data_IF_363128714559
#
_entry.id   IF_363128714559
#
_cell.length_a   1.000
_cell.length_b   1.000
_cell.length_c   1.000
_cell.angle_alpha   90.00
_cell.angle_beta   90.00
_cell.angle_gamma   90.00
#
_symmetry.space_group_name_H-M   'P 1'
#
loop_
_entity.id
_entity.type
_entity.pdbx_description
1 polymer ?
#
# COMPACT_ATOMS: atom_id res chain seq x y z
N UNK A 1 18.63 -1.53 36.00
CA UNK A 1 18.28 0.05 35.26
C UNK A 1 17.53 -0.58 33.94
N UNK A 2 16.76 -0.15 34.27
CA UNK A 2 15.41 -0.96 33.05
C UNK A 2 15.67 0.42 31.74
N UNK A 3 16.15 0.57 30.93
CA UNK A 3 15.69 0.98 29.53
C UNK A 3 14.28 1.33 29.35
N UNK A 4 13.65 2.02 29.16
CA UNK A 4 12.38 2.57 28.99
C UNK A 4 12.47 3.10 27.42
N UNK A 5 11.81 1.98 26.81
CA UNK A 5 12.24 2.63 24.95
C UNK A 5 10.71 3.01 24.92
N UNK A 6 10.39 4.72 24.61
CA UNK A 6 9.54 5.53 24.29
C UNK A 6 9.45 5.20 22.78
N UNK A 7 8.16 3.85 22.26
CA UNK A 7 7.82 4.21 21.43
C UNK A 7 6.33 5.48 20.88
N UNK A 8 7.56 6.23 20.11
CA UNK A 8 6.76 7.71 18.95
C UNK A 8 5.52 6.89 18.83
N UNK A 9 4.40 7.21 18.74
CA UNK A 9 3.30 6.85 18.54
C UNK A 9 3.00 7.58 16.95
N UNK A 10 3.62 6.46 16.15
CA UNK A 10 3.43 6.65 15.12
C UNK A 10 1.60 5.91 14.63
N UNK A 11 1.14 6.71 13.96
CA UNK A 11 -0.30 6.19 13.59
C UNK A 11 -0.66 6.09 12.66
N UNK A 12 -0.43 4.50 12.40
CA UNK A 12 -0.68 3.53 11.38
C UNK A 12 -2.06 3.82 11.16
N UNK A 13 -2.62 4.13 9.99
CA UNK A 13 -4.06 4.45 9.53
C UNK A 13 -4.34 2.71 8.80
N UNK A 14 -4.98 1.67 9.54
CA UNK A 14 -5.36 0.50 8.62
C UNK A 14 -6.26 0.56 8.10
N UNK A 15 -6.14 0.73 6.41
CA UNK A 15 -7.51 0.93 5.71
C UNK A 15 -7.78 -0.45 4.75
N UNK A 16 -9.05 -1.46 6.32
CA UNK A 16 -9.54 -2.29 5.19
C UNK A 16 -9.74 -2.49 4.42
N UNK A 17 -9.15 -2.57 3.42
CA UNK A 17 -9.95 -2.96 1.55
C UNK A 17 -11.27 -4.30 1.75
N UNK A 18 -12.07 -3.80 1.52
CA UNK A 18 -12.88 -5.48 1.73
C UNK A 18 -13.15 -5.85 -0.09
N UNK A 19 -12.88 -6.71 -0.43
CA UNK A 19 -12.99 -7.69 -1.59
C UNK A 19 -14.16 -7.70 -1.51
N UNK A 20 -15.28 -7.04 -2.30
CA UNK A 20 -16.64 -7.29 -1.95
C UNK A 20 -17.19 -8.59 -3.22
N UNK A 21 -16.16 -8.93 -4.52
CA UNK A 21 -16.59 -9.55 -5.20
C UNK A 21 -16.12 -10.75 -4.77
N UNK A 22 -15.24 -11.43 -3.74
CA UNK A 22 -15.19 -12.27 -3.05
C UNK A 22 -16.28 -12.40 -2.00
N UNK A 23 -16.83 -11.90 -1.52
CA UNK A 23 -18.26 -11.62 -0.21
C UNK A 23 -19.43 -12.33 -1.50
N UNK A 24 -19.30 -11.70 -2.52
CA UNK A 24 -20.26 -11.76 -3.86
C UNK A 24 -20.70 -13.75 -3.83
N UNK A 25 -19.39 -13.87 -4.14
CA UNK A 25 -19.12 -14.87 -4.52
C UNK A 25 -19.58 -16.02 -3.63
N UNK A 26 -19.09 -16.07 -2.30
CA UNK A 26 -19.43 -17.03 -1.06
C UNK A 26 -20.97 -16.83 -0.77
N UNK A 27 -21.34 -16.03 -1.24
CA UNK A 27 -22.87 -16.10 -0.99
C UNK A 27 -23.73 -16.70 -2.19
N UNK A 28 -23.31 -16.47 -3.58
CA UNK A 28 -23.41 -16.74 -4.22
C UNK A 28 -23.81 -18.88 -3.65
N UNK A 29 -22.21 -19.11 -3.75
CA UNK A 29 -22.13 -20.81 -3.47
C UNK A 29 -22.52 -21.25 -2.91
N UNK A 30 -23.24 -20.38 -1.25
CA UNK A 30 -23.67 -20.52 -0.23
C UNK A 30 -25.46 -21.24 -0.75
N UNK A 31 -26.27 -20.35 -1.57
CA UNK A 31 -27.30 -20.44 -2.03
C UNK A 31 -27.55 -21.85 -3.12
N UNK A 32 -26.08 -21.83 -4.12
CA UNK A 32 -26.06 -23.21 -4.36
C UNK A 32 -26.14 -24.63 -3.55
N UNK A 33 -25.26 -24.31 -2.67
CA UNK A 33 -25.61 -25.62 -1.29
C UNK A 33 -26.85 -25.86 -0.91
N UNK A 34 -27.26 -24.73 -0.34
CA UNK A 34 -28.47 -24.51 0.29
C UNK A 34 -29.64 -25.69 -0.86
N UNK A 35 -29.90 -25.19 -1.96
CA UNK A 35 -30.54 -25.72 -3.32
C UNK A 35 -30.30 -27.11 -3.64
N UNK A 36 -29.30 -27.45 -3.70
CA UNK A 36 -29.02 -28.84 -4.21
C UNK A 36 -29.13 -29.54 -2.69
N UNK A 37 -29.25 -29.44 -1.72
CA UNK A 37 -29.31 -29.71 -0.58
C UNK A 37 -30.81 -30.31 -0.26
N UNK A 38 -31.66 -29.27 -0.32
CA UNK A 38 -33.08 -29.39 -0.59
C UNK A 38 -33.51 -30.39 -1.57
N UNK A 39 -33.03 -30.17 -2.89
CA UNK A 39 -33.05 -31.19 -4.26
C UNK A 39 -32.79 -32.43 -3.62
N UNK A 40 -31.83 -32.94 -3.23
CA UNK A 40 -31.14 -33.94 -2.53
C UNK A 40 -32.07 -34.61 -1.54
N UNK A 41 -32.37 -33.84 -0.42
CA UNK A 41 -33.22 -34.22 0.50
C UNK A 41 -34.97 -34.87 -0.27
N UNK A 42 -35.45 -34.32 -1.08
CA UNK A 42 -36.32 -34.60 -1.79
C UNK A 42 -36.26 -35.88 -2.79
N UNK A 43 -35.47 -36.12 -3.29
CA UNK A 43 -34.63 -36.91 -4.33
C UNK A 43 -34.64 -38.17 -3.83
N UNK A 44 -33.52 -38.40 -2.36
CA UNK A 44 -33.83 -39.62 -1.51
C UNK A 44 -34.81 -39.79 -0.64
N UNK A 45 -35.75 -38.78 -0.56
CA UNK A 45 -36.63 -39.30 0.37
C UNK A 45 -35.92 -39.45 1.82
N UNK A 46 -34.64 -38.67 2.56
CA UNK A 46 -34.06 -38.76 3.97
C UNK A 46 -35.28 -38.95 4.80
N UNK A 47 -34.55 -39.49 6.08
CA UNK A 47 -35.17 -39.83 7.40
C UNK A 47 -34.74 -37.75 8.06
N UNK A 48 -35.70 -37.66 8.84
CA UNK A 48 -35.52 -36.07 9.91
C UNK A 48 -33.82 -36.06 10.60
N UNK A 49 -33.86 -37.41 10.44
CA UNK A 49 -32.43 -37.88 11.16
C UNK A 49 -31.25 -37.54 10.06
N UNK A 50 -30.80 -38.78 8.83
CA UNK A 50 -30.27 -38.30 8.16
C UNK A 50 -30.48 -37.09 7.38
N UNK A 51 -31.55 -36.30 7.28
CA UNK A 51 -31.58 -34.79 6.59
C UNK A 51 -30.52 -33.87 7.63
N UNK A 52 -30.54 -33.74 8.47
CA UNK A 52 -29.99 -33.40 10.04
C UNK A 52 -28.47 -33.74 9.85
N UNK A 53 -28.09 -35.02 9.65
CA UNK A 53 -26.75 -35.29 9.29
C UNK A 53 -25.87 -35.00 7.78
N UNK A 54 -26.47 -34.59 6.56
CA UNK A 54 -26.23 -34.30 5.46
C UNK A 54 -26.43 -33.01 5.75
N UNK A 55 -27.01 -32.00 6.14
CA UNK A 55 -27.30 -30.40 6.26
C UNK A 55 -25.82 -30.21 7.19
N UNK A 56 -25.45 -30.96 8.60
CA UNK A 56 -24.47 -30.28 9.11
C UNK A 56 -23.05 -30.81 8.32
N UNK A 57 -22.75 -31.79 7.65
CA UNK A 57 -21.85 -32.11 6.76
C UNK A 57 -21.82 -30.99 5.69
N UNK A 58 -22.73 -30.51 4.54
CA UNK A 58 -22.88 -29.70 4.12
C UNK A 58 -22.13 -28.28 4.68
N UNK A 59 -22.64 -27.94 5.90
CA UNK A 59 -22.04 -26.83 7.00
C UNK A 59 -20.80 -26.78 6.17
N UNK A 60 -20.42 -27.68 6.97
CA UNK A 60 -18.72 -28.02 7.05
C UNK A 60 -17.86 -28.09 5.77
N UNK A 61 -18.44 -28.59 4.70
CA UNK A 61 -18.16 -28.19 3.58
C UNK A 61 -17.45 -26.61 2.92
N UNK A 62 -18.92 -26.03 3.12
CA UNK A 62 -19.48 -24.72 2.97
C UNK A 62 -18.25 -24.09 3.41
N UNK A 63 -17.78 -24.12 5.03
CA UNK A 63 -17.22 -23.36 5.78
C UNK A 63 -15.70 -23.51 5.55
N UNK A 64 -15.35 -25.21 4.84
CA UNK A 64 -13.93 -25.24 4.44
C UNK A 64 -13.86 -24.35 3.22
N UNK A 65 -14.80 -24.32 1.75
CA UNK A 65 -15.08 -23.73 0.89
C UNK A 65 -14.81 -22.18 0.88
N UNK A 66 -15.99 -21.76 1.80
CA UNK A 66 -15.39 -20.19 2.31
C UNK A 66 -14.44 -19.59 2.65
N UNK A 67 -13.74 -20.38 3.71
CA UNK A 67 -12.12 -20.09 4.49
C UNK A 67 -11.13 -20.04 2.92
N UNK A 68 -11.40 -21.41 2.58
CA UNK A 68 -10.42 -20.87 1.18
C UNK A 68 -10.92 -19.75 -0.01
N UNK A 69 -12.01 -19.43 -0.32
CA UNK A 69 -12.39 -18.47 -1.09
C UNK A 69 -11.81 -17.43 -0.42
N UNK A 70 -12.30 -16.91 1.00
CA UNK A 70 -11.85 -15.94 2.03
C UNK A 70 -10.72 -15.71 1.50
N UNK A 71 -9.75 -16.99 1.95
CA UNK A 71 -8.36 -16.54 1.56
C UNK A 71 -7.40 -15.77 2.70
N UNK A 72 -6.81 -16.31 3.35
CA UNK A 72 -5.70 -15.23 4.26
C UNK A 72 -5.61 -13.81 3.62
N UNK A 73 -6.28 -13.20 3.47
CA UNK A 73 -6.76 -11.71 3.42
C UNK A 73 -5.79 -11.42 5.38
N UNK A 74 -4.56 -11.78 5.24
CA UNK A 74 -3.78 -11.14 5.92
C UNK A 74 -3.10 -9.62 5.32
N UNK A 75 -4.02 -8.83 6.47
CA UNK A 75 -3.57 -7.22 6.07
C UNK A 75 -2.60 -7.04 5.36
N UNK A 76 -3.50 -6.42 4.08
CA UNK A 76 -2.01 -6.06 3.21
C UNK A 76 -1.88 -4.69 3.99
N UNK A 77 -0.81 -5.03 4.03
CA UNK A 77 0.30 -3.71 4.74
C UNK A 77 -0.21 -2.23 3.62
N UNK A 78 -1.08 -1.79 3.59
CA UNK A 78 -1.28 -0.47 2.95
C UNK A 78 0.06 0.55 2.84
N UNK A 79 0.66 0.63 1.65
CA UNK A 79 1.77 1.49 1.25
C UNK A 79 1.62 2.66 2.07
N UNK A 80 2.85 2.51 3.06
CA UNK A 80 2.97 3.67 4.16
C UNK A 80 2.85 5.24 2.87
N UNK A 81 2.10 5.96 2.99
CA UNK A 81 1.60 6.84 2.46
C UNK A 81 2.53 7.93 3.32
N UNK A 82 3.55 7.96 3.25
CA UNK A 82 4.47 8.75 4.07
C UNK A 82 4.05 10.24 3.50
N UNK A 83 3.05 10.78 4.72
CA UNK A 83 2.61 12.55 4.31
C UNK A 83 4.05 12.91 4.65
N UNK A 84 4.80 13.64 3.90
CA UNK A 84 5.87 14.91 3.94
C UNK A 84 4.64 15.71 4.43
N UNK A 85 4.45 16.19 5.55
CA UNK A 85 3.47 17.55 5.99
C UNK A 85 4.83 18.12 5.78
N UNK A 86 4.53 18.81 4.55
CA UNK A 86 5.35 20.15 3.82
C UNK A 86 4.83 20.89 5.31
N UNK A 87 5.93 21.29 5.65
CA UNK A 87 5.54 22.19 6.54
C UNK A 87 5.19 24.08 5.49
N UNK A 88 4.08 24.36 5.88
CA UNK A 88 3.20 25.40 5.10
C UNK A 88 4.58 26.85 5.56
N UNK A 89 4.96 27.33 4.98
CA UNK A 89 5.90 28.35 5.38
C UNK A 89 4.94 29.33 5.84
N UNK A 90 4.75 29.71 7.01
CA UNK A 90 3.86 30.33 7.28
C UNK A 90 4.31 32.19 6.71
N UNK A 91 2.98 32.70 6.65
CA UNK A 91 3.09 33.65 6.12
C UNK A 91 3.67 34.53 7.25
N UNK A 92 4.29 35.36 7.12
CA UNK A 92 5.31 36.62 7.66
C UNK A 92 4.46 37.41 7.90
N UNK A 93 3.47 37.70 8.58
CA UNK A 93 2.57 38.91 9.00
C UNK A 93 3.69 40.40 9.42
N UNK A 94 3.77 40.64 8.52
CA UNK A 94 4.38 42.53 8.17
C UNK A 94 3.64 43.21 9.03
N UNK A 95 3.57 42.92 10.62
CA UNK A 95 3.02 44.17 11.25
C UNK A 95 3.11 45.63 10.98
N UNK A 96 2.82 45.95 10.09
CA UNK A 96 2.93 47.95 9.94
C UNK A 96 2.42 48.22 11.54
N UNK A 97 3.51 49.01 11.93
CA UNK A 97 3.55 49.49 12.99
C UNK A 97 2.17 51.65 12.87
N UNK A 98 1.52 51.28 12.76
CA UNK A 98 0.29 52.58 12.61
C UNK A 98 0.76 53.15 14.04
N UNK A 99 1.97 54.00 13.63
CA UNK A 99 1.82 55.16 15.28
C UNK A 99 0.89 56.22 15.26
N UNK A 100 0.02 55.89 15.97
CA UNK A 100 -1.35 57.18 16.84
C UNK A 100 -0.71 57.52 17.94
N UNK A 101 -0.58 58.83 17.85
CA UNK A 101 -0.10 59.40 18.67
C UNK A 101 -1.60 60.20 19.49
N UNK A 102 -1.78 59.18 20.94
CA UNK A 102 -2.54 59.54 21.98
C UNK A 102 -2.13 59.22 23.04
N UNK A 103 -1.83 60.67 24.30
CA UNK A 103 -1.76 60.26 25.83
C UNK A 103 -2.45 59.61 26.37
N UNK A 104 -2.84 58.71 26.73
CA UNK A 104 -3.46 58.07 27.58
C UNK A 104 -3.29 56.49 28.33
N UNK A 105 -2.44 57.23 29.42
CA UNK A 105 -2.18 55.60 30.77
C UNK A 105 -2.78 55.16 30.95
N UNK A 106 -2.85 53.96 30.83
CA UNK A 106 -3.42 52.53 31.04
C UNK A 106 -1.88 51.94 31.72
N UNK A 107 -1.36 51.38 32.63
CA UNK A 107 -0.76 50.26 32.86
C UNK A 107 -1.00 49.42 32.68
N UNK A 108 -1.08 47.92 32.12
CA UNK A 108 -1.71 47.09 32.17
C UNK A 108 -0.20 46.48 31.38
N UNK A 109 0.11 45.74 32.80
CA UNK A 109 0.87 44.52 32.86
C UNK A 109 0.68 43.71 31.94
N UNK A 110 1.10 43.56 30.52
CA UNK A 110 1.44 42.74 29.88
C UNK A 110 2.23 41.63 30.34
N UNK A 111 2.07 39.86 30.69
CA UNK A 111 2.76 38.82 31.13
C UNK A 111 3.60 39.07 29.81
N UNK A 112 5.30 38.89 29.79
CA UNK A 112 6.02 38.95 28.64
C UNK A 112 6.02 37.25 28.72
N UNK A 113 5.95 37.16 27.00
CA UNK A 113 5.96 35.68 27.13
C UNK A 113 7.44 35.09 27.09
N UNK A 114 7.45 34.06 27.91
CA UNK A 114 8.99 33.76 28.38
C UNK A 114 9.10 32.96 27.26
N UNK A 115 10.33 33.27 26.11
CA UNK A 115 10.79 32.70 25.55
C UNK A 115 11.45 31.99 25.56
N UNK A 116 11.21 30.46 25.68
CA UNK A 116 11.61 28.97 25.81
C UNK A 116 12.45 28.92 25.03
N UNK A 117 13.97 29.18 24.37
CA UNK A 117 15.51 28.34 23.46
C UNK A 117 14.73 27.41 24.07
N UNK A 118 13.84 26.28 23.25
CA UNK A 118 14.21 25.03 23.00
C UNK A 118 15.29 24.70 22.29
N UNK A 119 16.49 24.58 22.87
CA UNK A 119 17.50 23.94 22.47
C UNK A 119 16.95 22.22 21.45
N UNK A 120 16.93 22.96 20.16
CA UNK A 120 16.29 21.22 18.91
C UNK A 120 17.87 20.51 18.91
N UNK A 121 18.15 19.66 19.60
CA UNK A 121 19.32 18.93 19.58
C UNK A 121 19.30 18.41 18.13
N UNK A 122 19.75 18.94 17.28
CA UNK A 122 20.16 18.55 15.57
C UNK A 122 20.53 17.12 15.60
N UNK A 123 19.66 16.47 15.65
CA UNK A 123 19.96 14.74 15.50
C UNK A 123 20.77 14.76 13.80
N UNK A 124 22.18 14.69 14.14
CA UNK A 124 23.31 14.34 12.62
C UNK A 124 22.82 13.05 12.56
N UNK A 125 21.91 12.51 11.40
CA UNK A 125 21.51 11.68 10.89
C UNK A 125 22.47 10.46 10.44
N UNK A 126 22.96 9.06 10.26
CA UNK A 126 24.43 9.07 9.58
C UNK A 126 24.23 9.01 8.27
N UNK A 127 25.32 8.94 7.65
CA UNK A 127 25.08 9.02 6.12
C UNK A 127 24.80 7.88 5.80
N UNK A 128 23.59 7.82 4.71
CA UNK A 128 23.01 6.12 4.37
C UNK A 128 23.81 5.28 3.36
N UNK A 129 24.36 4.68 3.83
CA UNK A 129 25.07 4.07 3.18
C UNK A 129 24.65 3.95 1.60
N UNK A 130 25.34 3.52 0.90
CA UNK A 130 24.85 3.72 -0.53
C UNK A 130 25.11 2.68 -1.52
N UNK A 131 23.93 1.80 -2.17
CA UNK A 131 24.14 0.48 -1.87
C UNK A 131 24.43 0.56 -3.77
N UNK A 132 25.77 -0.63 -3.58
CA UNK A 132 25.96 -0.54 -5.44
C UNK A 132 25.25 -1.22 -6.11
N UNK A 133 24.38 -0.78 -6.84
CA UNK A 133 23.13 -1.41 -7.43
C UNK A 133 24.24 -1.41 -9.29
N UNK A 134 24.36 -2.35 -9.35
CA UNK A 134 24.67 -2.36 -11.15
C UNK A 134 24.01 -1.66 -12.01
N UNK A 135 24.69 -1.12 -12.78
CA UNK A 135 24.12 -0.37 -13.65
C UNK A 135 23.61 -1.14 -15.06
N UNK A 136 22.43 -1.82 -15.39
CA UNK A 136 22.21 -2.58 -16.71
C UNK A 136 21.93 -1.67 -18.21
N UNK A 137 22.34 -2.12 -18.71
CA UNK A 137 21.84 -1.24 -20.42
C UNK A 137 20.29 -1.40 -20.57
N UNK A 138 19.86 -2.16 -20.62
CA UNK A 138 18.72 -2.88 -21.42
C UNK A 138 17.80 -3.03 -19.72
N UNK A 139 16.53 -2.73 -20.20
CA UNK A 139 15.42 -3.42 -19.00
C UNK A 139 13.99 -3.89 -19.92
N UNK A 140 13.25 -5.24 -19.40
CA UNK A 140 12.49 -5.36 -19.67
C UNK A 140 11.32 -5.43 -18.74
N UNK A 141 10.41 -5.93 -19.09
CA UNK A 141 8.89 -6.43 -18.71
C UNK A 141 8.84 -7.81 -18.58
N UNK A 142 8.51 -8.61 -17.89
CA UNK A 142 8.07 -10.12 -17.78
C UNK A 142 6.46 -10.15 -18.12
N UNK A 143 5.93 -9.28 -17.99
CA UNK A 143 4.81 -9.33 -17.97
C UNK A 143 3.79 -9.15 -19.68
N UNK A 144 4.31 -7.86 -19.93
CA UNK A 144 4.38 -7.15 -21.56
C UNK A 144 5.33 -8.16 -22.38
N UNK A 145 6.60 -8.83 -21.92
CA UNK A 145 7.75 -9.63 -22.73
C UNK A 145 8.12 -8.15 -23.79
N UNK A 146 8.35 -7.08 -23.47
CA UNK A 146 9.20 -5.78 -24.24
C UNK A 146 10.50 -5.56 -23.50
N UNK A 147 11.22 -5.16 -24.10
CA UNK A 147 12.63 -4.93 -23.13
C UNK A 147 12.89 -3.29 -24.17
N UNK A 148 13.41 -2.36 -23.32
CA UNK A 148 13.57 -1.22 -23.51
C UNK A 148 15.08 -0.57 -23.03
N UNK A 149 15.80 0.46 -23.75
CA UNK A 149 16.78 1.05 -22.91
C UNK A 149 16.59 1.46 -21.54
N UNK A 150 17.65 2.10 -20.20
CA UNK A 150 17.39 2.10 -19.27
C UNK A 150 16.93 3.25 -19.24
N UNK A 151 17.16 3.91 -20.27
CA UNK A 151 16.54 5.81 -20.85
C UNK A 151 15.20 5.62 -21.10
N UNK A 152 14.79 5.11 -21.68
CA UNK A 152 13.44 4.68 -21.67
C UNK A 152 12.38 5.56 -21.12
N UNK A 153 10.91 6.12 -21.21
CA UNK A 153 10.29 6.64 -20.46
C UNK A 153 9.19 5.35 -20.19
N UNK A 154 9.60 4.55 -20.58
CA UNK A 154 8.56 3.68 -20.28
C UNK A 154 9.08 2.65 -19.32
N UNK A 155 9.93 2.46 -19.46
CA UNK A 155 11.17 1.49 -18.86
C UNK A 155 10.98 2.00 -17.02
N UNK A 156 10.79 3.18 -17.00
CA UNK A 156 10.63 3.71 -15.21
C UNK A 156 9.56 3.70 -15.09
N UNK A 157 8.31 2.98 -15.47
CA UNK A 157 6.85 2.70 -15.68
C UNK A 157 6.54 0.87 -15.08
N UNK A 158 8.03 0.20 -15.57
CA UNK A 158 7.52 -1.34 -15.45
C UNK A 158 7.61 -1.32 -13.45
N UNK A 159 6.76 -2.21 -13.42
CA UNK A 159 7.08 -2.64 -12.15
C UNK A 159 7.95 -3.54 -11.54
N UNK A 160 8.87 -3.32 -10.22
CA UNK A 160 9.95 -3.71 -9.60
C UNK A 160 9.81 -5.22 -9.68
N UNK A 161 8.41 -6.18 -9.42
CA UNK A 161 8.30 -7.37 -9.76
C UNK A 161 8.48 -8.27 -10.82
N UNK A 162 8.10 -7.43 -11.79
CA UNK A 162 8.21 -7.88 -13.19
C UNK A 162 9.64 -7.18 -14.06
N UNK A 163 10.44 -6.92 -13.56
CA UNK A 163 11.56 -6.07 -13.87
C UNK A 163 12.36 -7.08 -14.46
N UNK A 164 13.01 -7.26 -15.72
CA UNK A 164 13.98 -7.87 -15.76
C UNK A 164 15.16 -6.85 -16.08
N UNK A 165 16.40 -7.07 -15.86
CA UNK A 165 17.30 -6.02 -16.03
C UNK A 165 18.70 -7.09 -16.67
N UNK A 166 19.61 -7.04 -18.16
CA UNK A 166 19.96 -7.30 -18.85
C UNK A 166 21.16 -6.24 -19.07
N UNK A 167 22.62 -6.48 -19.20
CA UNK A 167 23.39 -6.12 -20.32
C UNK A 167 23.36 -6.51 -22.00
N UNK A 168 23.28 -7.24 -21.65
CA UNK A 168 23.12 -8.46 -22.80
C UNK A 168 21.78 -7.90 -24.08
N UNK A 169 21.36 -7.86 -25.56
CA UNK A 169 20.65 -7.66 -25.77
C UNK A 169 20.00 -9.00 -26.73
N UNK A 170 21.07 -9.52 -26.70
CA UNK A 170 20.74 -11.20 -27.48
C UNK A 170 19.82 -11.58 -26.29
N UNK A 171 20.52 -11.56 -25.04
CA UNK A 171 19.58 -12.01 -23.52
C UNK A 171 17.87 -11.81 -23.81
N UNK A 172 17.61 -10.39 -24.40
CA UNK A 172 15.83 -10.08 -24.81
C UNK A 172 15.13 -11.03 -25.88
N UNK A 173 16.28 -11.17 -27.16
CA UNK A 173 15.62 -11.73 -28.04
C UNK A 173 15.63 -12.97 -27.77
N UNK A 174 16.43 -13.91 -27.49
CA UNK A 174 16.70 -15.12 -26.95
C UNK A 174 15.22 -16.05 -26.13
N UNK A 175 14.95 -14.69 -24.92
CA UNK A 175 13.85 -15.21 -24.57
C UNK A 175 12.55 -14.59 -24.85
N UNK A 176 12.66 -14.03 -26.65
CA UNK A 176 11.41 -13.47 -27.21
C UNK A 176 10.89 -12.20 -26.75
N UNK A 177 11.41 -11.17 -26.34
CA UNK A 177 10.88 -9.91 -25.79
C UNK A 177 10.70 -9.14 -27.19
N UNK A 178 9.83 -8.32 -27.60
CA UNK A 178 10.24 -7.66 -28.37
C UNK A 178 10.51 -6.65 -28.10
N UNK A 179 11.16 -5.56 -28.83
CA UNK A 179 12.24 -4.16 -28.74
C UNK A 179 11.08 -3.38 -28.85
N UNK A 180 11.14 -2.31 -28.00
CA UNK A 180 10.62 -1.22 -27.73
C UNK A 180 10.54 0.06 -29.00
N UNK A 181 9.37 0.28 -29.49
CA UNK A 181 8.94 1.05 -30.72
C UNK A 181 9.39 2.33 -30.37
N UNK A 182 9.50 2.69 -29.00
CA UNK A 182 10.32 4.17 -28.77
C UNK A 182 11.28 4.48 -29.13
N UNK A 183 12.10 3.52 -28.08
CA UNK A 183 13.15 4.11 -27.89
C UNK A 183 14.30 2.71 -28.27
N UNK A 184 13.80 2.56 -29.95
CA UNK A 184 14.01 1.58 -30.62
C UNK A 184 15.74 0.65 -30.42
N UNK A 185 15.99 0.24 -29.07
CA UNK A 185 16.64 -1.09 -28.55
C UNK A 185 17.85 -1.40 -29.63
N UNK A 186 17.17 -1.15 -30.43
CA UNK A 186 18.11 -2.17 -31.69
C UNK A 186 19.03 -1.66 -32.20
N UNK A 187 18.94 0.12 -32.28
CA UNK A 187 19.40 0.85 -32.88
C UNK A 187 20.79 1.41 -32.39
N UNK A 188 21.04 0.64 -31.00
CA UNK A 188 22.24 0.74 -30.19
C UNK A 188 23.01 0.04 -29.80
#
# INVERSE_FOLDING_TARGET
MVHKRRYSGEKVNYRVEYDYDKAILVVILGLFIICGGILASIYFSFDIVENLVMTCILVVVFGILASYIMGNQMVREVEREFVREIEKPYPVVQRYIQTIDNPIIKVVEKPYPVIREIERKVFVTEPRHKLNIPHYKYVGSSETMTYHLRSCRISKSIKRSHLVSNNSRDYFRNHKYKACQLCHPEKH
#
